data_IF_450997937048
#
_entry.id   IF_450997937048
#
_cell.length_a   1.000
_cell.length_b   1.000
_cell.length_c   1.000
_cell.angle_alpha   90.00
_cell.angle_beta   90.00
_cell.angle_gamma   90.00
#
_symmetry.space_group_name_H-M   'P 1'
#
loop_
_entity.id
_entity.type
_entity.pdbx_description
1 polymer ?
#
# COMPACT_ATOMS: atom_id res chain seq x y z
N UNK A 1 -60.29 -28.19 -34.86
CA UNK A 1 -59.54 -26.32 -34.85
C UNK A 1 -59.68 -25.96 -33.87
N UNK A 2 -58.71 -26.71 -32.90
CA UNK A 2 -57.43 -26.18 -32.33
C UNK A 2 -57.72 -25.36 -31.14
N UNK A 3 -57.16 -26.16 -29.99
CA UNK A 3 -56.80 -25.80 -29.09
C UNK A 3 -55.28 -24.75 -28.91
N UNK A 4 -55.29 -23.53 -28.39
CA UNK A 4 -53.98 -22.98 -28.38
C UNK A 4 -53.90 -23.26 -26.52
N UNK A 5 -52.95 -23.86 -25.93
CA UNK A 5 -52.25 -24.08 -24.99
C UNK A 5 -51.48 -22.64 -24.58
N UNK A 6 -51.82 -22.16 -23.80
CA UNK A 6 -50.47 -21.12 -23.55
C UNK A 6 -49.27 -21.18 -22.94
N UNK A 7 -48.00 -21.91 -23.24
CA UNK A 7 -46.99 -22.47 -22.62
C UNK A 7 -46.26 -21.56 -22.18
N UNK A 8 -46.18 -21.28 -20.78
CA UNK A 8 -45.82 -20.69 -19.85
C UNK A 8 -43.77 -20.70 -20.37
N UNK A 9 -43.28 -19.75 -20.10
CA UNK A 9 -41.44 -19.48 -20.60
C UNK A 9 -40.98 -19.67 -19.24
N UNK A 10 -40.38 -21.31 -20.09
CA UNK A 10 -39.44 -21.79 -18.68
C UNK A 10 -38.57 -20.52 -18.19
N UNK A 11 -38.13 -20.47 -16.11
CA UNK A 11 -37.41 -19.91 -15.94
C UNK A 11 -36.05 -20.71 -16.07
N UNK A 12 -34.91 -19.60 -16.89
CA UNK A 12 -33.62 -20.34 -17.17
C UNK A 12 -32.71 -19.08 -16.43
N UNK A 13 -31.93 -19.33 -15.65
CA UNK A 13 -30.33 -18.66 -15.15
C UNK A 13 -30.28 -17.51 -15.11
N UNK A 14 -30.52 -16.28 -14.39
CA UNK A 14 -29.31 -15.53 -14.05
C UNK A 14 -29.08 -15.98 -12.39
N UNK A 15 -28.78 -16.99 -12.44
CA UNK A 15 -28.49 -17.32 -10.59
C UNK A 15 -27.07 -18.22 -10.61
N UNK A 16 -26.45 -18.84 -11.61
CA UNK A 16 -24.93 -19.45 -11.81
C UNK A 16 -24.12 -18.00 -11.69
N UNK A 17 -23.89 -17.16 -12.62
CA UNK A 17 -23.07 -15.78 -12.09
C UNK A 17 -22.97 -15.18 -11.03
N UNK A 18 -23.90 -15.39 -10.49
CA UNK A 18 -23.86 -14.52 -9.29
C UNK A 18 -23.30 -15.24 -8.22
N UNK A 19 -23.64 -16.62 -8.00
CA UNK A 19 -22.80 -17.26 -6.64
C UNK A 19 -21.38 -17.95 -7.15
N UNK A 20 -20.69 -17.75 -8.50
CA UNK A 20 -19.89 -18.42 -8.81
C UNK A 20 -18.85 -17.00 -8.41
N UNK A 21 -19.29 -15.89 -8.65
CA UNK A 21 -18.80 -14.22 -8.18
C UNK A 21 -18.51 -14.66 -6.73
N UNK A 22 -19.59 -14.91 -6.12
CA UNK A 22 -19.32 -14.87 -4.52
C UNK A 22 -18.14 -15.87 -3.86
N UNK A 23 -18.40 -17.29 -4.80
CA UNK A 23 -17.42 -18.04 -3.86
C UNK A 23 -16.33 -17.81 -4.56
N UNK A 24 -15.60 -16.98 -5.50
CA UNK A 24 -14.69 -16.56 -5.83
C UNK A 24 -13.91 -15.81 -4.64
N UNK A 25 -14.89 -14.53 -4.22
CA UNK A 25 -14.35 -13.61 -3.59
C UNK A 25 -14.33 -14.21 -2.48
N UNK A 26 -15.09 -14.98 -1.87
CA UNK A 26 -14.93 -15.65 -0.78
C UNK A 26 -13.80 -16.82 -0.19
N UNK A 27 -12.99 -17.23 -1.73
CA UNK A 27 -11.85 -17.99 -1.58
C UNK A 27 -10.66 -17.23 -1.64
N UNK A 28 -10.52 -15.96 -2.47
CA UNK A 28 -9.53 -14.73 -2.56
C UNK A 28 -9.27 -14.34 -1.22
N UNK A 29 -10.44 -14.03 -0.32
CA UNK A 29 -10.09 -13.97 0.90
C UNK A 29 -9.70 -14.77 1.95
N UNK A 30 -9.93 -15.63 1.82
CA UNK A 30 -9.31 -17.22 2.58
C UNK A 30 -7.77 -17.50 2.35
N UNK A 31 -7.57 -17.08 1.03
CA UNK A 31 -6.22 -16.96 0.44
C UNK A 31 -5.39 -16.05 1.25
N UNK A 32 -6.11 -14.48 1.44
CA UNK A 32 -5.28 -13.58 1.90
C UNK A 32 -5.18 -13.86 3.29
N UNK A 33 -6.33 -14.32 3.92
CA UNK A 33 -6.38 -14.41 5.42
C UNK A 33 -4.80 -15.40 5.89
N UNK A 34 -4.87 -16.86 4.72
CA UNK A 34 -3.75 -17.40 4.90
C UNK A 34 -2.36 -16.61 5.06
N UNK A 35 -2.23 -16.35 3.65
CA UNK A 35 -1.16 -15.27 3.54
C UNK A 35 -1.03 -14.17 4.74
N UNK A 36 -1.86 -13.46 5.05
CA UNK A 36 -1.12 -12.73 6.52
C UNK A 36 -1.02 -13.33 7.98
N UNK A 37 -1.13 -15.04 7.71
CA UNK A 37 -1.18 -15.92 9.06
C UNK A 37 0.39 -15.88 8.56
N UNK A 38 1.14 -16.49 8.07
CA UNK A 38 2.52 -17.08 6.97
C UNK A 38 3.09 -15.26 7.31
N UNK A 39 2.54 -14.19 7.01
CA UNK A 39 3.54 -12.82 6.49
C UNK A 39 3.94 -13.18 8.41
N UNK A 40 2.53 -12.81 9.07
CA UNK A 40 2.73 -12.60 10.36
C UNK A 40 3.93 -13.27 11.14
N UNK A 41 3.49 -14.75 10.98
CA UNK A 41 4.57 -15.39 11.60
C UNK A 41 6.40 -15.16 10.91
N UNK A 42 6.30 -14.90 10.21
CA UNK A 42 7.85 -14.71 9.31
C UNK A 42 8.39 -13.07 10.17
N UNK A 43 7.48 -12.42 10.29
CA UNK A 43 7.49 -11.04 10.63
C UNK A 43 7.88 -11.15 12.52
N UNK A 44 7.26 -12.09 13.04
CA UNK A 44 7.46 -12.52 14.61
C UNK A 44 8.68 -13.08 14.71
N UNK A 45 9.06 -14.35 13.38
CA UNK A 45 10.43 -15.01 14.24
C UNK A 45 11.94 -13.95 13.85
N UNK A 46 11.66 -12.96 13.76
CA UNK A 46 12.64 -12.09 13.39
C UNK A 46 13.61 -12.68 11.87
N UNK A 47 13.07 -13.37 10.95
CA UNK A 47 13.49 -13.67 10.05
C UNK A 47 13.06 -12.75 8.53
N UNK A 48 12.55 -11.14 8.97
CA UNK A 48 11.89 -10.31 8.12
C UNK A 48 13.58 -9.42 7.19
N UNK A 49 13.26 -9.42 6.14
CA UNK A 49 13.74 -8.28 5.52
C UNK A 49 13.13 -7.13 4.82
N UNK A 50 13.64 -6.34 3.96
CA UNK A 50 12.72 -5.39 3.23
C UNK A 50 12.02 -5.62 2.49
N UNK A 51 11.67 -6.94 1.89
CA UNK A 51 11.05 -7.11 0.61
C UNK A 51 9.69 -8.27 1.27
N UNK A 52 9.91 -8.86 2.74
CA UNK A 52 8.83 -8.69 3.61
C UNK A 52 8.05 -8.66 4.32
N UNK A 53 8.97 -6.93 4.82
CA UNK A 53 8.42 -5.86 5.32
C UNK A 53 6.92 -4.88 4.03
N UNK A 54 7.46 -5.26 2.82
CA UNK A 54 6.77 -4.83 1.81
C UNK A 54 5.68 -5.36 1.38
N UNK A 55 5.77 -6.67 1.45
CA UNK A 55 4.40 -7.48 1.38
C UNK A 55 3.95 -7.66 2.64
N UNK A 56 3.99 -7.17 3.56
CA UNK A 56 3.03 -7.59 5.03
C UNK A 56 2.29 -6.11 5.12
N UNK A 57 3.15 -4.90 4.77
CA UNK A 57 2.35 -4.17 4.18
C UNK A 57 1.41 -3.76 3.50
N UNK A 58 1.45 -4.66 2.05
CA UNK A 58 0.50 -4.84 0.90
C UNK A 58 -1.01 -5.21 1.26
N UNK A 59 -0.46 -6.37 2.44
CA UNK A 59 -1.36 -7.24 2.57
C UNK A 59 -2.23 -6.53 3.50
N UNK A 60 -1.81 -5.52 4.40
CA UNK A 60 -2.30 -4.99 5.67
C UNK A 60 -3.41 -3.64 4.75
N UNK A 61 -2.37 -3.15 4.20
CA UNK A 61 -3.44 -1.75 3.25
C UNK A 61 -4.96 -2.73 2.16
N UNK A 62 -4.75 -3.84 1.47
CA UNK A 62 -5.77 -4.58 1.00
C UNK A 62 -6.51 -4.94 2.53
N UNK A 63 -6.32 -5.04 3.54
CA UNK A 63 -7.16 -5.16 4.46
C UNK A 63 -7.85 -3.74 5.42
N UNK A 64 -7.70 -2.79 4.57
CA UNK A 64 -7.89 -1.61 5.14
C UNK A 64 -7.37 -1.32 6.53
N UNK A 65 -6.43 -1.94 6.83
CA UNK A 65 -5.48 -1.86 7.91
C UNK A 65 -4.49 -0.64 7.68
N UNK A 66 -4.60 0.54 7.60
CA UNK A 66 -2.86 2.10 7.03
C UNK A 66 -2.16 2.09 8.33
N UNK A 67 -2.99 1.84 9.39
CA UNK A 67 -1.78 2.01 10.51
C UNK A 67 -1.06 1.00 9.97
N UNK A 68 -1.21 -0.45 10.52
CA UNK A 68 -0.31 -1.87 10.37
C UNK A 68 0.36 -1.61 9.20
N UNK A 69 -0.22 -0.80 8.22
CA UNK A 69 0.57 -0.85 6.64
C UNK A 69 1.58 0.29 6.79
N UNK A 70 1.16 1.03 7.40
CA UNK A 70 2.68 2.05 7.81
C UNK A 70 3.49 2.23 8.41
N UNK A 71 3.10 0.88 9.15
CA UNK A 71 4.55 0.16 10.38
C UNK A 71 5.20 -0.71 9.79
N UNK A 72 4.62 -0.92 9.21
CA UNK A 72 5.08 -2.17 8.28
C UNK A 72 6.12 -1.59 6.94
N UNK A 73 5.49 -0.54 6.33
CA UNK A 73 6.23 -0.04 5.56
C UNK A 73 7.46 0.90 6.06
N UNK A 74 7.41 1.52 7.07
CA UNK A 74 8.23 2.27 8.10
C UNK A 74 9.72 0.88 8.40
N UNK A 75 9.08 0.00 8.63
CA UNK A 75 10.28 -1.14 8.61
C UNK A 75 10.86 -1.56 7.67
N UNK A 76 9.81 -1.52 6.48
CA UNK A 76 10.57 -1.77 5.15
C UNK A 76 11.34 -0.68 5.04
N UNK A 77 11.15 0.41 4.93
CA UNK A 77 12.34 1.71 4.72
C UNK A 77 13.19 1.87 5.50
N UNK A 78 13.39 1.12 6.88
CA UNK A 78 14.70 1.19 7.70
C UNK A 78 15.43 -0.01 7.85
N UNK A 79 14.81 -1.14 6.93
CA UNK A 79 16.08 -2.21 6.23
C UNK A 79 16.40 -1.98 5.09
N UNK A 80 15.96 -0.86 3.94
CA UNK A 80 16.81 -0.21 3.14
C UNK A 80 17.33 0.85 3.39
N UNK A 81 17.42 1.42 4.33
CA UNK A 81 18.41 2.18 5.14
C UNK A 81 19.64 1.71 5.59
N UNK A 82 20.65 1.89 4.61
CA UNK A 82 21.67 1.41 5.25
C UNK A 82 23.20 1.62 4.69
N UNK A 83 24.39 1.37 4.77
CA UNK A 83 25.50 2.66 4.60
C UNK A 83 25.70 2.63 3.06
N UNK A 84 24.93 1.39 2.19
CA UNK A 84 25.44 1.51 0.66
C UNK A 84 24.37 2.45 0.01
N UNK A 85 23.49 3.19 0.85
CA UNK A 85 21.97 3.65 -0.01
C UNK A 85 22.43 5.09 -1.28
N UNK A 86 23.90 5.77 -0.47
CA UNK A 86 24.27 6.96 -1.31
C UNK A 86 25.05 6.66 -2.56
N UNK A 87 25.64 5.56 -2.40
CA UNK A 87 26.39 5.04 -3.55
C UNK A 87 25.46 3.77 -4.39
N UNK A 88 24.47 3.39 -4.49
CA UNK A 88 23.92 2.32 -5.37
C UNK A 88 22.93 3.10 -5.85
N UNK A 89 22.77 3.33 -6.92
CA UNK A 89 21.17 3.81 -7.53
C UNK A 89 20.21 2.95 -7.66
N UNK A 90 20.16 1.06 -7.52
CA UNK A 90 19.54 0.52 -7.59
C UNK A 90 19.06 0.20 -5.89
N UNK A 91 19.50 0.43 -5.04
CA UNK A 91 19.23 0.51 -3.60
C UNK A 91 18.48 1.68 -3.50
N UNK A 92 18.93 2.89 -4.14
CA UNK A 92 17.88 4.28 -4.00
C UNK A 92 17.21 4.29 -4.29
N UNK A 93 16.85 3.26 -5.26
CA UNK A 93 15.39 3.26 -6.02
C UNK A 93 14.35 2.55 -5.11
N UNK A 94 15.02 1.38 -4.76
CA UNK A 94 13.99 0.84 -3.35
C UNK A 94 13.78 1.33 -2.51
N UNK A 95 14.44 2.24 -1.84
CA UNK A 95 14.17 3.04 -0.71
C UNK A 95 13.27 4.28 -1.06
N UNK A 96 13.61 4.85 -2.13
CA UNK A 96 12.66 5.93 -2.44
C UNK A 96 11.03 5.55 -2.73
N UNK A 97 11.01 4.14 -3.11
CA UNK A 97 9.86 3.79 -3.88
C UNK A 97 9.10 3.51 -2.39
N UNK A 98 9.75 2.75 -1.21
CA UNK A 98 9.31 2.39 -0.25
C UNK A 98 8.67 3.35 0.36
N UNK A 99 9.56 4.35 0.48
CA UNK A 99 9.81 5.98 1.33
C UNK A 99 8.12 6.22 0.52
N UNK A 100 8.09 7.08 -0.99
CA UNK A 100 6.97 7.34 -1.44
C UNK A 100 5.54 6.22 -1.12
N UNK A 101 5.78 5.45 -0.99
CA UNK A 101 4.63 4.44 -0.41
C UNK A 101 4.09 4.74 0.72
N UNK A 102 4.92 4.60 1.62
CA UNK A 102 4.94 5.03 3.27
C UNK A 102 4.07 6.59 3.39
N UNK A 103 4.65 7.49 2.73
CA UNK A 103 4.21 8.68 2.33
C UNK A 103 2.79 9.26 2.07
N UNK A 104 2.71 8.37 0.87
CA UNK A 104 1.23 7.95 0.06
C UNK A 104 0.02 7.72 1.55
N UNK A 105 0.48 6.72 2.16
CA UNK A 105 -0.57 6.03 3.53
C UNK A 105 -0.49 7.10 4.31
N UNK A 106 0.30 7.84 4.42
CA UNK A 106 0.24 8.71 5.47
C UNK A 106 -0.30 10.17 5.39
N UNK A 107 -0.54 10.63 4.23
CA UNK A 107 -1.46 11.24 3.33
C UNK A 107 -3.06 11.23 3.66
N UNK A 108 -3.11 9.38 3.48
CA UNK A 108 -4.12 9.11 3.34
C UNK A 108 -4.99 8.63 5.02
N UNK A 109 -3.98 8.57 5.94
CA UNK A 109 -4.66 8.31 6.78
C UNK A 109 -4.81 9.97 7.31
N UNK A 110 -4.16 10.90 7.06
CA UNK A 110 -4.26 12.33 7.60
C UNK A 110 -5.71 12.52 7.15
N UNK A 111 -6.04 12.49 6.02
CA UNK A 111 -7.11 12.70 5.00
C UNK A 111 -8.30 11.64 5.68
N UNK A 112 -8.39 10.54 6.48
CA UNK A 112 -8.99 9.62 6.90
C UNK A 112 -9.64 10.06 8.69
N UNK A 113 -8.58 10.68 8.98
CA UNK A 113 -8.44 10.97 10.26
C UNK A 113 -8.54 12.82 10.93
N UNK A 114 -8.54 13.30 10.25
CA UNK A 114 -8.78 14.86 9.69
C UNK A 114 -7.44 14.87 11.07
N UNK A 115 -6.11 14.22 11.23
CA UNK A 115 -5.40 14.87 11.87
C UNK A 115 -4.11 14.71 11.30
N UNK A 116 -3.06 15.96 11.20
CA UNK A 116 -1.89 16.38 11.01
C UNK A 116 -0.32 15.99 10.88
N UNK A 117 -0.43 14.87 12.15
CA UNK A 117 0.25 14.50 12.79
C UNK A 117 1.20 13.78 11.57
N UNK A 118 0.71 12.76 10.85
CA UNK A 118 0.80 12.06 9.77
C UNK A 118 1.99 12.88 8.84
N UNK A 119 1.23 13.52 8.68
CA UNK A 119 1.23 14.49 7.35
C UNK A 119 3.13 15.24 7.87
N UNK A 120 2.96 15.38 9.54
CA UNK A 120 4.62 16.02 9.33
C UNK A 120 5.35 15.36 9.88
N UNK A 121 5.17 14.26 10.42
CA UNK A 121 6.25 13.32 9.75
C UNK A 121 6.10 12.56 8.82
N UNK A 122 5.48 12.62 8.16
CA UNK A 122 6.15 11.97 6.47
C UNK A 122 6.96 13.35 5.55
N UNK A 123 6.85 14.73 6.20
CA UNK A 123 7.27 15.65 5.89
C UNK A 123 9.21 15.85 6.46
N UNK A 124 8.68 15.53 7.65
CA UNK A 124 10.36 15.16 8.17
C UNK A 124 10.97 14.24 7.61
N UNK A 125 10.28 13.05 7.28
CA UNK A 125 11.00 12.13 6.74
C UNK A 125 11.47 12.30 5.09
N UNK A 126 11.05 12.73 4.33
CA UNK A 126 11.23 13.28 3.04
C UNK A 126 12.61 14.47 3.16
N UNK A 127 12.08 15.45 3.66
CA UNK A 127 13.62 16.44 4.35
C UNK A 127 14.93 15.90 4.37
N UNK A 128 14.59 14.53 5.49
CA UNK A 128 15.91 13.67 5.98
C UNK A 128 16.22 12.81 4.75
N UNK A 129 15.30 12.39 3.95
CA UNK A 129 15.72 11.56 3.12
C UNK A 129 16.94 12.57 1.60
N UNK A 130 15.70 13.79 1.25
CA UNK A 130 16.19 14.05 -0.05
C UNK A 130 17.70 14.95 0.68
N UNK A 131 17.55 15.25 1.50
CA UNK A 131 19.01 15.50 1.98
C UNK A 131 20.35 15.10 2.46
N UNK A 132 19.67 14.03 2.42
CA UNK A 132 21.00 12.88 2.29
C UNK A 132 21.68 12.23 0.92
N UNK A 133 20.36 11.93 0.11
CA UNK A 133 20.13 11.70 -1.72
C UNK A 133 20.50 12.15 -2.61
N UNK A 134 20.99 13.50 -1.90
CA UNK A 134 20.89 14.53 -3.06
C UNK A 134 22.49 14.51 -4.49
N UNK A 135 22.92 12.96 -4.25
CA UNK A 135 23.80 12.92 -4.92
C UNK A 135 22.67 12.11 -6.40
N UNK A 136 21.55 11.85 -6.11
CA UNK A 136 20.90 11.06 -6.90
C UNK A 136 20.06 11.77 -7.21
N UNK A 137 19.50 13.59 -7.41
CA UNK A 137 19.09 14.79 -7.30
C UNK A 137 18.64 14.53 -9.17
N UNK A 138 19.22 13.91 -10.08
CA UNK A 138 18.76 14.00 -11.58
C UNK A 138 18.06 13.13 -11.82
N UNK A 139 17.65 11.90 -10.89
CA UNK A 139 16.83 10.54 -10.53
C UNK A 139 15.45 11.12 -11.07
N UNK A 140 15.01 9.96 -11.86
CA UNK A 140 12.75 10.40 -11.41
C UNK A 140 12.71 10.24 -10.06
N UNK A 141 13.54 8.79 -9.56
CA UNK A 141 12.87 8.51 -8.34
C UNK A 141 13.44 10.08 -7.03
N UNK A 142 14.30 10.27 -7.16
CA UNK A 142 14.51 11.86 -6.57
C UNK A 142 13.34 12.72 -6.55
N UNK A 143 13.02 12.96 -7.93
CA UNK A 143 12.25 14.23 -8.21
C UNK A 143 10.82 13.58 -7.75
N UNK A 144 10.18 12.47 -7.57
CA UNK A 144 9.22 12.02 -7.18
C UNK A 144 8.83 12.07 -5.68
N UNK A 145 9.74 11.86 -4.89
CA UNK A 145 10.25 12.52 -3.23
C UNK A 145 10.66 13.71 -3.10
N UNK A 146 10.52 14.63 -3.72
CA UNK A 146 10.23 15.99 -4.23
C UNK A 146 9.72 16.91 -4.25
N UNK A 147 8.59 16.16 -5.19
CA UNK A 147 7.27 16.51 -5.86
C UNK A 147 6.44 16.13 -4.35
N UNK A 148 6.56 14.74 -3.95
CA UNK A 148 5.52 14.40 -2.82
C UNK A 148 5.93 15.12 -1.72
N UNK A 149 7.03 15.25 -0.91
CA UNK A 149 7.10 16.45 0.23
C UNK A 149 6.17 17.94 -0.47
N UNK A 150 6.45 18.16 -1.69
CA UNK A 150 5.47 19.63 -2.00
C UNK A 150 3.95 19.81 -1.78
N UNK A 151 3.50 18.18 -2.44
CA UNK A 151 2.82 17.65 -2.18
C UNK A 151 1.91 17.70 -0.43
N UNK A 152 3.03 17.22 0.54
CA UNK A 152 2.30 17.29 1.38
C UNK A 152 2.47 18.58 2.76
N UNK A 153 3.57 19.80 2.24
CA UNK A 153 3.57 20.50 2.62
C UNK A 153 2.02 21.68 1.96
N UNK A 154 1.61 21.43 0.71
CA UNK A 154 0.38 22.15 0.61
C UNK A 154 -1.11 21.33 1.43
N UNK A 155 -0.50 20.12 1.55
CA UNK A 155 -2.10 19.38 2.53
C UNK A 155 -2.03 20.71 3.93
N UNK A 156 -0.64 19.98 4.34
CA UNK A 156 -0.38 20.93 5.78
C UNK A 156 -0.91 22.57 6.06
N UNK A 157 -0.32 23.18 5.00
CA UNK A 157 -0.98 24.31 4.99
C UNK A 157 -2.59 24.50 4.55
N UNK A 158 -3.24 23.24 4.12
CA UNK A 158 -4.69 23.56 3.56
C UNK A 158 -5.32 23.17 4.91
N UNK A 159 -4.49 22.56 5.82
CA UNK A 159 -4.97 21.85 7.35
C UNK A 159 -4.42 22.91 8.38
N UNK A 160 -4.26 24.29 8.06
CA UNK A 160 -3.33 25.25 9.29
C UNK A 160 -4.29 25.91 9.68
#
# INVERSE_FOLDING_TARGET
>A
MTMLEEQSPDFVDTHEASDDANKDTRQSNQLLDITGDILQQIVRSGGSNAAIWGLYARWHKTKGNLIACSEALLKQVRSLQGSGLLHDQMKFAKYAQASLKLCKVYMEISSSTGSRRELLTAEMHLKSTLKQTMDFSDTEEYKALDNCLEEIKNLIAATA
#
